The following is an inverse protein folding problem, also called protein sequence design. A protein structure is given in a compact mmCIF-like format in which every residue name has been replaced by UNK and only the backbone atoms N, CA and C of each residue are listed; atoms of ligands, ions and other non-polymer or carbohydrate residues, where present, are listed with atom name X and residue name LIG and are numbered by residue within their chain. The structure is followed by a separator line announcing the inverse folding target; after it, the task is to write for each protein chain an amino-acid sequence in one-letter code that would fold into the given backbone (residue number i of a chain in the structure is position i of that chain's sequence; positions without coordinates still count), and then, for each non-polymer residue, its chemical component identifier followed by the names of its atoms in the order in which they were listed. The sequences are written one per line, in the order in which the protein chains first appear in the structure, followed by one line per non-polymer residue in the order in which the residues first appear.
data_IF_889187715107
#
_entry.id   IF_889187715107
#
_cell.length_a   1.000
_cell.length_b   1.000
_cell.length_c   1.000
_cell.angle_alpha   90.00
_cell.angle_beta   90.00
_cell.angle_gamma   90.00
#
_symmetry.space_group_name_H-M   'P 1'
#
loop_
_entity.id
_entity.type
_entity.pdbx_description
1 polymer ?
#
# COMPACT_ATOMS: atom_id res chain seq x y z
N UNK A 1 6.90 0.27 3.20
CA UNK A 1 6.11 0.77 2.66
C UNK A 1 5.50 -0.22 1.91
N UNK A 2 6.48 -1.12 0.99
CA UNK A 2 6.61 -2.00 0.32
C UNK A 2 5.58 -3.22 0.76
N UNK A 3 5.42 -3.83 2.03
CA UNK A 3 4.97 -4.44 2.06
C UNK A 3 3.59 -4.92 2.48
N UNK A 4 2.81 -4.12 2.28
CA UNK A 4 1.20 -4.19 1.94
C UNK A 4 0.91 -3.76 0.56
N UNK A 5 2.34 -4.49 -0.85
CA UNK A 5 1.54 -3.99 -2.05
C UNK A 5 2.36 -5.54 -2.15
N UNK A 6 2.69 -6.27 -1.96
CA UNK A 6 3.41 -7.87 -1.27
C UNK A 6 2.21 -8.61 -0.81
N UNK A 7 1.31 -8.47 0.19
CA UNK A 7 0.35 -8.81 0.74
C UNK A 7 -0.64 -9.08 -0.26
N UNK A 8 -1.58 -7.76 -0.71
CA UNK A 8 -2.42 -7.93 -1.83
C UNK A 8 -1.97 -8.44 -2.90
N UNK A 9 -0.94 -8.32 -3.55
CA UNK A 9 -1.01 -9.26 -4.74
C UNK A 9 -1.08 -11.04 -4.41
N UNK A 10 0.11 -11.31 -2.89
CA UNK A 10 -0.06 -12.89 -2.46
C UNK A 10 -1.72 -12.69 -2.05
N UNK A 11 -2.77 -12.13 -1.82
CA UNK A 11 -4.39 -12.56 -1.59
C UNK A 11 -4.98 -12.49 -2.93
N UNK A 12 -4.66 -12.19 -4.02
CA UNK A 12 -5.59 -11.88 -5.04
C UNK A 12 -4.75 -12.43 -6.44
N UNK A 13 -3.52 -13.35 -5.89
CA UNK A 13 -2.69 -14.07 -6.86
C UNK A 13 -1.76 -13.36 -7.94
N UNK A 14 -1.61 -12.25 -7.97
CA UNK A 14 -1.24 -11.52 -8.91
C UNK A 14 0.76 -11.35 -7.75
N UNK A 15 1.52 -11.40 -9.01
CA UNK A 15 3.06 -11.82 -8.93
C UNK A 15 3.70 -10.54 -8.05
N UNK A 16 4.66 -10.66 -7.40
CA UNK A 16 4.91 -9.60 -6.34
C UNK A 16 6.05 -8.82 -7.33
N UNK A 17 5.20 -7.23 -7.01
CA UNK A 17 6.17 -6.24 -7.83
C UNK A 17 7.63 -6.52 -7.14
N UNK A 18 8.39 -5.95 -8.22
CA UNK A 18 9.90 -6.03 -9.01
C UNK A 18 10.44 -4.82 -6.87
N UNK A 19 11.58 -4.94 -6.48
CA UNK A 19 11.51 -4.19 -5.56
C UNK A 19 12.78 -3.41 -6.15
N UNK A 20 12.64 -1.68 -6.20
CA UNK A 20 13.30 -1.42 -6.88
C UNK A 20 14.45 0.08 -4.92
N UNK A 21 15.71 0.12 -5.50
CA UNK A 21 16.18 1.32 -4.75
C UNK A 21 15.72 2.52 -4.92
N UNK A 22 15.96 3.41 -3.32
CA UNK A 22 15.79 4.46 -3.51
C UNK A 22 16.47 5.50 -4.78
N UNK A 23 17.60 5.01 -4.83
CA UNK A 23 18.41 5.81 -5.92
C UNK A 23 17.59 5.67 -7.20
N UNK A 24 17.68 4.03 -7.94
CA UNK A 24 16.65 4.17 -8.79
C UNK A 24 15.10 4.40 -9.13
N UNK A 25 14.68 4.70 -8.03
CA UNK A 25 12.87 5.46 -8.14
C UNK A 25 13.58 7.12 -8.64
N UNK A 26 14.53 7.43 -7.59
CA UNK A 26 14.86 8.62 -8.51
C UNK A 26 15.92 8.92 -9.44
N UNK A 27 15.85 7.93 -10.40
CA UNK A 27 16.12 7.89 -12.00
C UNK A 27 14.94 7.54 -12.62
N UNK A 28 14.15 7.35 -12.28
CA UNK A 28 12.74 7.24 -12.65
C UNK A 28 11.86 8.16 -12.85
N UNK A 29 11.98 8.90 -11.76
CA UNK A 29 11.56 10.69 -11.58
C UNK A 29 11.91 11.42 -12.32
N UNK A 30 13.56 11.30 -12.50
CA UNK A 30 13.85 11.76 -13.48
C UNK A 30 13.48 12.07 -14.77
N UNK A 31 13.82 10.73 -14.86
CA UNK A 31 12.68 10.11 -16.84
C UNK A 31 11.23 10.23 -16.92
N UNK A 32 10.46 10.94 -15.62
CA UNK A 32 9.16 11.18 -15.93
C UNK A 32 8.56 10.55 -15.63
N UNK A 33 8.96 8.86 -15.39
CA UNK A 33 8.28 7.55 -14.69
C UNK A 33 7.62 7.63 -13.90
N UNK A 34 8.21 8.46 -12.84
CA UNK A 34 7.52 8.98 -11.38
C UNK A 34 7.44 10.05 -11.45
N UNK A 35 6.21 10.33 -10.89
CA UNK A 35 5.42 12.01 -10.61
C UNK A 35 6.50 12.66 -9.36
N UNK A 36 7.02 14.23 -9.16
CA UNK A 36 7.11 14.06 -8.61
C UNK A 36 6.32 14.71 -6.95
N UNK A 37 5.15 14.39 -6.96
CA UNK A 37 4.10 14.42 -5.96
C UNK A 37 4.20 13.13 -5.42
N UNK A 38 4.77 11.80 -6.25
CA UNK A 38 4.71 9.93 -5.53
C UNK A 38 6.00 10.35 -4.98
N UNK A 39 7.31 11.17 -5.40
CA UNK A 39 8.67 10.89 -4.95
C UNK A 39 8.37 11.95 -3.55
N UNK A 40 7.69 12.96 -3.16
CA UNK A 40 7.62 13.36 -1.93
C UNK A 40 7.04 12.62 -1.17
N UNK A 41 6.17 11.50 -0.97
CA UNK A 41 5.27 10.95 -0.14
C UNK A 41 6.74 9.60 0.07
N UNK A 42 7.10 8.99 -1.05
CA UNK A 42 8.61 8.47 -0.47
C UNK A 42 9.84 8.88 -0.15
N UNK A 43 9.97 10.23 0.07
CA UNK A 43 11.01 10.64 0.90
C UNK A 43 10.38 10.96 2.48
N UNK A 44 9.69 11.31 2.55
CA UNK A 44 8.95 11.10 4.07
C UNK A 44 8.77 9.74 4.52
N UNK A 45 9.40 9.18 5.79
CA UNK A 45 9.01 8.29 6.69
C UNK A 45 9.25 8.15 7.95
N UNK A 46 7.58 8.02 8.65
CA UNK A 46 7.38 8.31 10.14
C UNK A 46 6.72 7.63 10.29
N UNK A 47 6.58 6.87 11.60
CA UNK A 47 5.51 5.92 12.06
C UNK A 47 4.50 6.86 12.92
N UNK A 48 2.98 7.24 12.52
CA UNK A 48 2.26 7.93 13.43
C UNK A 48 1.54 7.15 14.62
N UNK A 49 0.71 7.38 15.56
CA UNK A 49 0.69 7.01 16.46
C UNK A 49 -0.88 7.18 16.82
N UNK A 50 -1.83 5.82 17.28
CA UNK A 50 -3.12 6.22 16.89
C UNK A 50 -3.60 5.86 18.78
N UNK A 51 -2.65 5.72 19.50
CA UNK A 51 -3.16 5.90 20.87
C UNK A 51 -4.17 6.74 21.02
N UNK A 52 -4.22 8.12 21.03
CA UNK A 52 -5.26 8.93 21.62
C UNK A 52 -6.11 8.77 20.84
N UNK A 53 -6.78 8.44 19.44
CA UNK A 53 -7.91 7.78 19.06
C UNK A 53 -8.84 6.72 19.57
N UNK A 54 -7.78 5.60 20.05
CA UNK A 54 -8.17 4.39 21.03
C UNK A 54 -9.17 4.72 22.14
N UNK A 55 -7.54 5.33 23.17
CA UNK A 55 -7.51 5.96 24.26
C UNK A 55 -8.85 7.01 24.55
N UNK A 56 -8.54 8.17 24.12
CA UNK A 56 -9.27 9.37 24.53
C UNK A 56 -10.67 9.47 23.93
N UNK A 57 -10.68 8.63 22.58
CA UNK A 57 -11.68 8.97 21.73
C UNK A 57 -12.60 7.33 21.79
N UNK A 58 -12.27 6.54 22.43
CA UNK A 58 -12.79 5.24 22.38
C UNK A 58 -13.39 4.51 21.15
N UNK A 59 -12.47 4.90 20.19
CA UNK A 59 -12.52 3.93 18.44
C UNK A 59 -11.86 2.64 18.80
N UNK A 60 -13.11 1.99 17.83
CA UNK A 60 -12.77 0.27 17.86
C UNK A 60 -12.32 0.14 16.34
N UNK A 61 -11.08 0.27 16.23
CA UNK A 61 -10.59 -0.13 14.29
C UNK A 61 -11.20 -1.11 14.73
N UNK A 62 -11.91 -1.37 12.91
CA UNK A 62 -12.45 -2.75 12.34
C UNK A 62 -11.34 -3.61 11.63
N UNK A 63 -10.52 -2.71 11.37
CA UNK A 63 -9.22 -3.44 10.45
C UNK A 63 -7.81 -2.29 11.60
N UNK A 64 -7.09 -3.58 12.31
CA UNK A 64 -6.03 -2.40 13.19
C UNK A 64 -5.09 -3.02 12.66
N UNK A 65 -4.61 -3.41 11.60
CA UNK A 65 -3.51 -3.45 10.26
C UNK A 65 -4.47 -3.77 9.10
N UNK A 66 -3.23 -3.60 7.82
CA UNK A 66 -3.90 -4.23 7.14
C UNK A 66 -3.51 -5.07 6.77
N UNK A 67 -3.37 -6.22 7.64
CA UNK A 67 -3.08 -7.84 7.05
C UNK A 67 -5.10 -8.39 7.23
N UNK A 68 -5.05 -7.94 8.54
CA UNK A 68 -6.82 -7.90 9.18
C UNK A 68 -7.64 -7.32 7.35
N UNK A 69 -7.81 -5.90 7.18
CA UNK A 69 -8.44 -5.94 5.92
C UNK A 69 -7.66 -7.22 5.06
N UNK A 70 -6.97 -6.76 4.27
CA UNK A 70 -7.07 -7.69 3.45
C UNK A 70 -7.83 -9.06 3.32
N UNK A 71 -7.39 -9.83 4.62
CA UNK A 71 -7.60 -10.58 4.89
C UNK A 71 -9.30 -11.02 4.52
N UNK A 72 -10.48 -10.55 5.47
CA UNK A 72 -11.37 -10.23 5.24
C UNK A 72 -12.18 -10.06 4.03
N UNK A 73 -11.75 -9.00 3.14
CA UNK A 73 -11.51 -8.62 2.55
C UNK A 73 -11.19 -9.26 0.81
N UNK A 74 -10.23 -10.42 0.81
CA UNK A 74 -9.88 -10.72 0.20
C UNK A 74 -10.81 -11.24 -1.51
N UNK A 75 -11.92 -11.51 -1.54
CA UNK A 75 -13.06 -12.33 -2.07
C UNK A 75 -13.42 -10.54 -3.24
N UNK A 76 -13.89 -9.76 -2.54
CA UNK A 76 -13.80 -8.42 -2.97
C UNK A 76 -12.77 -8.20 -3.55
N UNK A 77 -11.02 -8.15 -3.08
CA UNK A 77 -10.29 -7.53 -4.03
C UNK A 77 -10.28 -8.25 -5.24
N UNK A 78 -10.51 -9.37 -5.37
CA UNK A 78 -10.30 -10.55 -6.27
C UNK A 78 -11.74 -9.70 -7.21
N UNK A 79 -12.51 -9.70 -6.95
CA UNK A 79 -13.66 -9.44 -8.03
C UNK A 79 -13.12 -7.35 -8.77
N UNK A 80 -12.17 -6.53 -7.78
CA UNK A 80 -12.20 -5.24 -8.46
C UNK A 80 -11.16 -5.99 -9.51
N UNK A 81 -10.20 -6.76 -9.60
CA UNK A 81 -9.06 -6.80 -10.12
C UNK A 81 -9.50 -7.32 -11.65
N UNK A 82 -10.63 -8.61 -11.64
CA UNK A 82 -11.44 -9.02 -13.13
C UNK A 82 -11.97 -7.96 -13.51
N UNK A 83 -12.36 -6.73 -12.95
CA UNK A 83 -13.11 -5.62 -14.03
C UNK A 83 -12.15 -4.61 -14.51
N UNK A 84 -10.81 -4.61 -14.11
CA UNK A 84 -9.79 -3.81 -14.85
C UNK A 84 -8.82 -4.63 -15.83
N UNK A 85 -9.32 -4.09 -17.54
CA UNK A 85 -8.94 -4.69 -18.33
C UNK A 85 -7.28 -4.58 -18.15
N UNK A 86 -6.55 -5.59 -18.32
CA UNK A 86 -5.05 -5.58 -18.74
C UNK A 86 -5.00 -4.44 -19.98
N UNK A 87 -4.33 -3.35 -19.69
CA UNK A 87 -3.43 -1.96 -20.09
C UNK A 87 -2.33 -2.61 -20.80
#
# INVERSE_FOLDING_TARGET
MSDYMDLVASAIGLEKPERVSFSKLNQLAAKGLISNMAMSFLKDSRRVKSERLVKELGINLIYPNVQDFVNENRKHLSTIHQRTPSQ
#
